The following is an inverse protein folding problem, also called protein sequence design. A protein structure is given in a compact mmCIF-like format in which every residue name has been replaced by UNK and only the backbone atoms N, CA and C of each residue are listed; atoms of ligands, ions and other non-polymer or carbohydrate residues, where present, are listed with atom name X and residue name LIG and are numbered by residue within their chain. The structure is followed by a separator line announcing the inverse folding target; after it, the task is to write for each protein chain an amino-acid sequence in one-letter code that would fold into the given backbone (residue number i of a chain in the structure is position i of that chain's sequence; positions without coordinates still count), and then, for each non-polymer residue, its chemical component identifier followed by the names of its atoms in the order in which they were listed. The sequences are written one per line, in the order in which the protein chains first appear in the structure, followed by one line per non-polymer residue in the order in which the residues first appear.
data_IF_202040941959
#
_entry.id   IF_202040941959
#
_cell.length_a   1.000
_cell.length_b   1.000
_cell.length_c   1.000
_cell.angle_alpha   90.00
_cell.angle_beta   90.00
_cell.angle_gamma   90.00
#
_symmetry.space_group_name_H-M   'P 1'
#
loop_
_entity.id
_entity.type
_entity.pdbx_description
1 polymer ?
#
# COMPACT_ATOMS: atom_id res chain seq x y z
N UNK A 1 -1.57 17.24 -0.14
CA UNK A 1 -1.54 16.16 -1.35
C UNK A 1 -1.72 16.80 -2.86
N UNK A 2 -3.33 17.54 -2.74
CA UNK A 2 -3.54 18.42 -3.69
C UNK A 2 -2.55 19.74 -4.41
N UNK A 3 -2.01 19.97 -3.80
CA UNK A 3 -1.23 21.34 -4.24
C UNK A 3 -0.16 21.13 -4.70
N UNK A 4 0.97 19.96 -3.96
CA UNK A 4 1.99 19.18 -4.79
C UNK A 4 1.89 18.74 -6.10
N UNK A 5 0.34 17.83 -6.30
CA UNK A 5 0.47 16.90 -7.22
C UNK A 5 0.02 18.23 -8.39
N UNK A 6 -0.50 19.19 -8.12
CA UNK A 6 -0.72 20.37 -8.78
C UNK A 6 0.93 20.90 -9.55
N UNK A 7 1.52 21.39 -8.13
CA UNK A 7 2.98 22.01 -9.00
C UNK A 7 3.57 20.60 -9.57
N UNK A 8 3.51 19.71 -9.25
CA UNK A 8 4.48 18.74 -10.20
C UNK A 8 3.96 18.44 -11.09
N UNK A 9 2.50 18.69 -11.31
CA UNK A 9 2.38 18.85 -12.98
C UNK A 9 2.78 19.64 -13.83
N UNK A 10 2.74 20.38 -13.28
CA UNK A 10 3.16 22.05 -13.88
C UNK A 10 4.27 22.19 -13.87
N UNK A 11 5.40 21.89 -13.24
CA UNK A 11 6.79 21.54 -13.55
C UNK A 11 6.94 20.63 -14.51
N UNK A 12 6.05 19.50 -14.43
CA UNK A 12 7.06 18.44 -15.04
C UNK A 12 6.39 18.52 -16.71
N UNK A 13 5.38 19.34 -17.00
CA UNK A 13 5.01 19.82 -17.87
C UNK A 13 6.06 21.11 -19.18
N UNK A 14 6.80 21.73 -18.41
CA UNK A 14 7.92 22.67 -18.49
C UNK A 14 9.23 22.21 -18.49
N UNK A 15 9.88 21.77 -17.16
CA UNK A 15 10.97 21.47 -17.28
C UNK A 15 11.65 19.69 -17.83
N UNK A 16 12.69 20.04 -18.60
CA UNK A 16 13.04 18.97 -19.75
C UNK A 16 12.02 18.05 -20.25
N UNK A 17 11.07 18.97 -20.42
CA UNK A 17 9.98 18.15 -21.07
C UNK A 17 10.51 16.75 -22.30
N UNK A 18 10.00 15.61 -22.16
CA UNK A 18 10.03 15.03 -23.79
C UNK A 18 8.97 14.94 -24.02
N UNK A 19 8.72 14.45 -25.39
CA UNK A 19 7.52 14.05 -26.22
C UNK A 19 6.97 12.28 -25.47
N UNK A 20 6.04 12.20 -25.59
CA UNK A 20 5.17 11.01 -25.52
C UNK A 20 4.13 11.00 -26.70
N UNK A 21 4.62 10.35 -28.02
CA UNK A 21 4.03 10.13 -29.09
C UNK A 21 2.95 9.63 -28.85
N UNK A 22 2.78 8.47 -27.99
CA UNK A 22 1.29 7.98 -28.25
C UNK A 22 -0.13 8.65 -27.41
N UNK A 23 0.48 9.59 -27.06
CA UNK A 23 -0.50 10.47 -25.81
C UNK A 23 -0.52 11.93 -26.55
N UNK A 24 0.00 12.27 -27.54
CA UNK A 24 0.29 13.67 -28.46
C UNK A 24 0.63 14.59 -27.01
N UNK A 25 1.14 14.16 -25.94
CA UNK A 25 1.74 14.99 -24.61
C UNK A 25 3.50 15.22 -24.92
N UNK A 26 3.46 16.48 -23.81
CA UNK A 26 5.22 16.29 -23.62
C UNK A 26 5.36 16.40 -21.67
N UNK A 27 5.88 15.18 -21.26
CA UNK A 27 6.43 15.50 -19.70
C UNK A 27 7.68 15.21 -19.20
N UNK A 28 7.87 15.53 -18.14
CA UNK A 28 8.89 14.95 -17.71
C UNK A 28 8.95 13.85 -17.05
N UNK A 29 9.56 12.32 -17.67
CA UNK A 29 9.04 11.48 -17.14
C UNK A 29 10.04 10.64 -15.71
N UNK A 30 11.42 11.44 -15.77
CA UNK A 30 12.37 10.95 -14.61
C UNK A 30 11.70 11.69 -13.31
N UNK A 31 11.42 12.82 -13.35
CA UNK A 31 10.92 14.00 -12.30
C UNK A 31 9.31 13.27 -11.65
N UNK A 32 8.59 12.52 -12.64
CA UNK A 32 7.56 11.70 -12.19
C UNK A 32 7.74 10.37 -11.13
N UNK A 33 8.61 9.76 -12.00
CA UNK A 33 8.87 8.40 -11.37
C UNK A 33 9.58 8.81 -10.03
N UNK A 34 10.52 9.62 -9.95
CA UNK A 34 11.04 10.17 -8.68
C UNK A 34 9.92 10.98 -7.79
N UNK A 35 8.80 11.48 -8.70
CA UNK A 35 7.72 12.01 -7.43
C UNK A 35 6.77 11.11 -6.92
N UNK A 36 6.60 9.44 -8.08
CA UNK A 36 6.03 8.22 -7.57
C UNK A 36 7.01 7.37 -6.36
N UNK A 37 7.74 7.53 -6.47
CA UNK A 37 8.99 6.47 -5.74
C UNK A 37 8.24 7.61 -4.11
N UNK A 38 8.86 8.80 -3.76
CA UNK A 38 8.36 9.83 -2.99
C UNK A 38 6.73 10.05 -2.40
N UNK A 39 5.85 9.59 -2.84
CA UNK A 39 4.41 8.63 -2.58
C UNK A 39 4.34 7.61 -2.13
N UNK A 40 5.05 6.32 -2.87
CA UNK A 40 4.52 5.06 -2.19
C UNK A 40 6.13 5.05 -0.73
N UNK A 41 7.18 5.86 -0.02
CA UNK A 41 7.87 6.11 0.52
C UNK A 41 6.80 6.60 1.67
N UNK A 42 5.84 7.95 1.17
CA UNK A 42 5.37 8.95 2.19
C UNK A 42 4.04 7.97 3.16
N UNK A 43 3.64 7.07 1.97
CA UNK A 43 2.60 5.71 2.17
C UNK A 43 2.78 4.76 2.90
N UNK A 44 4.36 4.44 3.56
CA UNK A 44 5.07 3.26 3.96
C UNK A 44 4.72 2.27 2.91
N UNK A 45 4.71 1.94 1.85
CA UNK A 45 5.10 1.03 0.54
C UNK A 45 5.83 0.87 0.11
N UNK A 46 6.99 1.35 0.61
CA UNK A 46 8.53 1.17 0.51
C UNK A 46 8.60 -0.03 1.10
N UNK A 47 10.00 -0.70 0.53
CA UNK A 47 10.42 -2.28 0.71
C UNK A 47 10.39 -2.13 2.75
N UNK A 48 11.63 -1.32 3.15
CA UNK A 48 11.80 -0.95 4.23
C UNK A 48 10.65 -0.79 5.46
N UNK A 49 9.87 -0.26 5.12
CA UNK A 49 8.42 0.12 5.47
C UNK A 49 7.22 -1.02 6.17
N UNK A 50 7.71 -1.43 5.08
CA UNK A 50 6.60 -3.32 5.01
C UNK A 50 7.50 -3.85 5.81
N UNK A 51 8.92 -4.40 5.61
CA UNK A 51 9.50 -4.96 6.58
C UNK A 51 9.34 -5.03 7.99
N UNK A 52 9.37 -4.08 8.30
CA UNK A 52 9.43 -3.27 9.50
C UNK A 52 7.61 -3.81 10.44
N UNK A 53 6.81 -3.15 9.43
CA UNK A 53 5.47 -3.91 9.92
C UNK A 53 5.33 -5.36 10.05
N UNK A 54 5.75 -6.06 9.19
CA UNK A 54 5.80 -7.43 8.74
C UNK A 54 6.77 -7.75 10.76
N UNK A 55 7.86 -7.34 10.57
CA UNK A 55 8.53 -7.78 11.91
C UNK A 55 7.90 -7.48 13.19
N UNK A 56 6.87 -6.14 13.23
CA UNK A 56 6.04 -5.55 14.03
C UNK A 56 4.87 -6.22 14.74
N UNK A 57 3.98 -7.25 13.08
CA UNK A 57 2.94 -7.97 13.58
C UNK A 57 3.10 -9.60 13.68
N UNK A 58 4.72 -9.77 13.28
CA UNK A 58 5.22 -11.05 13.36
C UNK A 58 4.12 -12.02 11.85
N UNK A 59 4.02 -11.01 10.47
CA UNK A 59 3.37 -11.38 9.47
C UNK A 59 5.07 -11.02 8.37
N UNK A 60 4.09 -12.54 7.65
CA UNK A 60 5.49 -12.61 6.45
C UNK A 60 5.25 -11.09 5.62
N UNK A 61 6.49 -10.86 5.40
CA UNK A 61 6.96 -9.49 4.45
C UNK A 61 6.11 -9.47 3.01
N UNK A 62 6.17 -11.09 2.33
CA UNK A 62 5.33 -11.16 1.21
C UNK A 62 4.12 -11.35 0.86
N UNK A 63 3.56 -11.54 2.57
CA UNK A 63 1.82 -11.27 2.77
C UNK A 63 1.45 -9.79 2.60
N UNK A 64 2.12 -9.23 3.01
CA UNK A 64 2.04 -7.18 3.56
C UNK A 64 2.21 -6.98 1.68
N UNK A 65 3.09 -7.39 0.90
CA UNK A 65 3.39 -6.75 -0.31
C UNK A 65 2.75 -7.46 -1.64
N UNK A 66 1.52 -8.46 -0.93
CA UNK A 66 1.01 -9.06 -1.24
C UNK A 66 -1.03 -8.21 -1.84
N UNK A 67 -0.45 -7.46 -0.70
CA UNK A 67 -2.23 -6.40 -0.67
C UNK A 67 -1.56 -5.56 -1.04
N UNK A 68 -0.44 -4.84 -1.70
CA UNK A 68 -0.08 -3.69 -2.56
C UNK A 68 -0.29 -3.98 -3.92
N UNK A 69 -1.51 -3.11 -4.66
CA UNK A 69 -1.78 -3.27 -5.88
C UNK A 69 -0.81 -2.38 -6.57
N UNK A 70 -0.48 -1.29 -6.23
CA UNK A 70 0.06 0.11 -6.74
C UNK A 70 1.61 -0.32 -6.80
N UNK A 71 2.62 0.19 -7.81
CA UNK A 71 3.51 -0.07 -7.90
C UNK A 71 4.76 0.31 -6.34
N UNK A 72 5.49 -0.96 -5.87
CA UNK A 72 6.54 -0.39 -5.00
C UNK A 72 7.08 0.44 -5.10
N UNK A 73 7.75 1.85 -4.31
CA UNK A 73 8.86 2.64 -4.98
C UNK A 73 10.15 2.06 -5.42
N UNK A 74 10.79 1.14 -4.88
CA UNK A 74 11.87 0.40 -5.88
C UNK A 74 11.45 -0.18 -7.71
N UNK A 75 10.09 -0.29 -7.14
CA UNK A 75 9.93 -0.99 -8.71
C UNK A 75 9.27 0.21 -10.10
N UNK A 76 9.39 1.34 -9.58
CA UNK A 76 8.81 2.48 -10.75
C UNK A 76 9.86 2.92 -11.02
N UNK A 77 10.02 2.43 -12.45
CA UNK A 77 10.58 3.08 -13.70
C UNK A 77 9.72 3.58 -14.84
N UNK A 78 10.52 4.36 -15.57
CA UNK A 78 10.38 5.54 -16.77
C UNK A 78 8.80 5.06 -17.51
N UNK A 79 9.24 2.95 -17.81
CA UNK A 79 7.96 2.60 -18.95
C UNK A 79 7.09 2.71 -17.64
N UNK A 80 7.06 2.10 -16.89
CA UNK A 80 5.54 2.22 -15.63
C UNK A 80 5.06 3.76 -16.09
N UNK A 81 5.64 4.69 -15.68
CA UNK A 81 5.02 5.59 -15.32
C UNK A 81 3.94 6.77 -16.87
N UNK A 82 4.86 5.88 -17.83
CA UNK A 82 4.73 6.01 -19.56
C UNK A 82 2.88 5.49 -19.15
N UNK A 83 3.12 3.45 -19.00
CA UNK A 83 1.68 3.01 -18.86
C UNK A 83 0.85 3.98 -18.40
N UNK A 84 0.99 4.32 -16.78
CA UNK A 84 0.06 4.97 -15.88
C UNK A 84 -0.28 6.52 -16.36
N UNK A 85 0.50 7.26 -17.31
CA UNK A 85 -0.26 8.36 -18.16
C UNK A 85 -1.17 7.60 -19.24
N UNK A 86 -1.06 6.54 -20.23
CA UNK A 86 -2.07 5.85 -20.87
C UNK A 86 -3.12 5.81 -20.22
N UNK A 87 -2.85 4.71 -18.76
CA UNK A 87 -4.16 4.42 -18.50
C UNK A 87 -4.41 5.73 -18.02
N UNK A 88 -3.83 6.76 -17.49
CA UNK A 88 -4.74 8.23 -16.88
C UNK A 88 -5.71 8.83 -17.97
N UNK A 89 -4.66 9.26 -19.02
CA UNK A 89 -5.50 9.23 -20.16
C UNK A 89 -6.32 8.90 -20.73
N UNK A 90 -6.54 7.43 -20.22
CA UNK A 90 -8.13 7.05 -20.88
C UNK A 90 -9.01 7.04 -20.18
N UNK A 91 -9.12 7.44 -18.54
CA UNK A 91 -9.98 7.82 -17.60
C UNK A 91 -10.27 9.42 -17.54
N UNK A 92 -12.23 9.22 -17.52
CA UNK A 92 -12.43 10.39 -16.96
C UNK A 92 -12.70 10.95 -15.96
N UNK A 93 -12.09 11.53 -15.32
CA UNK A 93 -11.87 11.93 -13.44
C UNK A 93 -12.43 13.32 -13.37
N UNK A 94 -13.11 13.48 -12.64
CA UNK A 94 -14.12 14.94 -12.19
C UNK A 94 -12.91 15.63 -11.41
N UNK A 95 -12.43 16.40 -11.91
CA UNK A 95 -11.63 17.31 -11.38
C UNK A 95 -12.48 18.31 -10.39
N UNK A 96 -11.63 18.48 -9.22
CA UNK A 96 -12.28 19.14 -8.01
C UNK A 96 -12.77 20.64 -8.96
N UNK A 97 -13.63 21.28 -8.43
CA UNK A 97 -14.13 23.13 -9.11
C UNK A 97 -12.84 23.68 -8.81
N UNK A 98 -12.49 23.51 -7.63
CA UNK A 98 -11.69 24.48 -7.56
C UNK A 98 -9.98 24.78 -8.28
N UNK A 99 -9.97 23.70 -9.15
CA UNK A 99 -8.73 23.41 -10.07
C UNK A 99 -9.30 23.74 -11.73
N UNK A 100 -10.52 24.22 -11.77
CA UNK A 100 -10.97 24.73 -13.05
C UNK A 100 -9.82 25.28 -13.74
N UNK A 101 -8.68 26.44 -13.31
CA UNK A 101 -8.08 26.99 -14.40
C UNK A 101 -7.10 25.06 -15.06
N UNK A 102 -7.28 24.61 -14.44
CA UNK A 102 -6.00 23.40 -14.98
C UNK A 102 -6.77 22.91 -16.65
N UNK A 103 -7.84 23.12 -16.82
CA UNK A 103 -8.53 22.61 -18.26
C UNK A 103 -7.72 23.70 -18.77
N UNK A 104 -7.55 25.03 -19.17
CA UNK A 104 -6.75 25.91 -19.85
C UNK A 104 -5.30 26.04 -19.66
N UNK A 105 -4.07 25.14 -18.96
CA UNK A 105 -2.97 25.00 -18.83
C UNK A 105 -2.62 23.85 -19.33
N UNK A 106 -3.51 23.14 -20.72
CA UNK A 106 -3.23 22.10 -21.66
C UNK A 106 -3.40 20.89 -21.71
N UNK A 107 -3.56 19.84 -22.57
CA UNK A 107 -3.44 18.90 -21.91
C UNK A 107 -2.31 17.77 -21.62
N UNK A 108 -1.17 18.23 -21.74
CA UNK A 108 -0.18 17.21 -21.01
C UNK A 108 -0.29 17.60 -19.12
N UNK A 109 -0.76 18.56 -18.55
CA UNK A 109 -0.98 19.24 -17.64
C UNK A 109 -1.79 18.03 -16.94
N UNK A 110 -2.99 18.33 -17.69
CA UNK A 110 -4.21 17.16 -17.21
C UNK A 110 -4.29 15.83 -17.67
N UNK A 111 -3.52 15.18 -18.18
CA UNK A 111 -3.58 13.86 -17.88
C UNK A 111 -1.99 13.39 -17.14
N UNK A 112 -0.99 14.39 -16.79
CA UNK A 112 -0.23 14.10 -15.67
C UNK A 112 -0.95 14.60 -14.14
N UNK A 113 -1.79 15.37 -14.44
CA UNK A 113 -2.34 15.65 -12.87
C UNK A 113 -3.04 14.29 -12.54
N UNK A 114 -4.38 13.88 -13.34
CA UNK A 114 -4.74 13.07 -13.50
C UNK A 114 -4.26 11.32 -13.18
N UNK A 115 -2.76 10.82 -13.61
CA UNK A 115 -1.83 9.62 -13.58
C UNK A 115 -1.52 10.31 -12.33
N UNK A 116 -1.31 11.17 -11.35
CA UNK A 116 -0.34 11.64 -10.07
C UNK A 116 -1.95 11.24 -8.89
N UNK A 117 -3.02 11.62 -9.45
CA UNK A 117 -4.16 11.47 -8.47
C UNK A 117 -4.60 10.28 -8.14
N UNK A 118 -4.67 9.63 -9.48
CA UNK A 118 -4.89 7.98 -9.78
C UNK A 118 -4.17 7.43 -9.05
N UNK A 119 -3.10 7.34 -8.71
CA UNK A 119 -1.96 6.71 -8.23
C UNK A 119 -1.92 7.08 -6.55
N UNK A 120 -2.10 8.16 -6.31
CA UNK A 120 -1.81 8.87 -4.88
C UNK A 120 -3.41 7.66 -4.42
N UNK A 121 -4.41 8.38 -5.43
CA UNK A 121 -5.97 7.46 -4.16
C UNK A 121 -5.65 5.86 -4.71
N UNK A 122 -5.21 5.04 -5.16
CA UNK A 122 -4.16 3.66 -5.05
C UNK A 122 -3.82 3.25 -4.24
N UNK A 123 -2.42 4.13 -3.75
CA UNK A 123 -1.71 4.32 -2.54
C UNK A 123 -2.32 4.45 -1.59
N UNK A 124 -3.00 5.20 -1.71
CA UNK A 124 -3.46 5.30 -0.01
C UNK A 124 -4.47 4.10 0.55
N UNK A 125 -5.13 3.58 -0.83
CA UNK A 125 -5.71 2.38 -0.79
C UNK A 125 -5.38 1.23 -0.53
N UNK A 126 -4.06 1.19 -0.96
CA UNK A 126 -2.95 -0.09 -0.69
C UNK A 126 -2.40 -0.25 1.21
N UNK A 127 -2.18 1.41 1.46
CA UNK A 127 -1.85 1.64 2.97
C UNK A 127 -2.77 1.05 3.82
N UNK A 128 -3.56 1.92 3.06
CA UNK A 128 -5.22 1.51 4.43
C UNK A 128 -5.42 0.13 4.24
N UNK A 129 -5.50 -1.05 3.34
CA UNK A 129 -5.42 -2.19 3.52
C UNK A 129 -3.98 -2.90 3.95
N UNK A 130 -3.28 -2.42 3.60
CA UNK A 130 -1.61 -2.65 4.98
C UNK A 130 -1.94 -2.44 6.34
N UNK A 131 -2.79 -1.62 6.78
CA UNK A 131 -2.55 -1.09 8.17
C UNK A 131 -4.14 -2.10 8.57
N UNK A 132 -5.09 -1.89 8.21
CA UNK A 132 -5.41 -2.73 8.49
C UNK A 132 -5.39 -4.06 8.55
N UNK A 133 -4.44 -4.92 7.67
CA UNK A 133 -3.94 -6.20 8.17
C UNK A 133 -3.60 -6.34 8.88
N UNK A 134 -2.49 -5.63 9.10
CA UNK A 134 -1.54 -5.18 10.62
C UNK A 134 -2.32 -5.21 11.99
N UNK A 135 -2.96 -4.51 12.10
CA UNK A 135 -4.06 -4.08 13.02
C UNK A 135 -4.56 -4.92 13.91
N UNK A 136 -5.67 -5.92 12.65
CA UNK A 136 -6.20 -7.10 12.69
C UNK A 136 -5.39 -8.16 13.34
N UNK A 137 -4.23 -8.07 13.03
CA UNK A 137 -3.20 -9.56 13.48
C UNK A 137 -2.51 -9.09 14.57
N UNK A 138 -2.86 -7.78 15.26
CA UNK A 138 -2.66 -7.86 16.72
C UNK A 138 -3.62 -7.79 18.25
N UNK A 139 -4.95 -8.24 17.51
CA UNK A 139 -5.83 -8.69 18.42
C UNK A 139 -5.43 -9.56 19.32
N UNK A 140 -5.05 -9.49 21.08
CA UNK A 140 -4.57 -10.34 21.73
C UNK A 140 -5.66 -12.26 21.47
N UNK A 141 -4.36 -13.00 21.51
CA UNK A 141 -4.91 -14.47 21.26
C UNK A 141 -5.87 -14.79 22.96
N UNK A 142 -7.57 -14.67 22.88
CA UNK A 142 -7.63 -14.79 23.40
C UNK A 142 -7.15 -15.98 24.37
N UNK A 143 -7.41 -16.01 25.88
CA UNK A 143 -6.57 -17.04 26.50
C UNK A 143 -7.93 -18.37 26.64
N UNK A 144 -7.54 -19.09 26.14
CA UNK A 144 -7.93 -20.74 25.49
C UNK A 144 -6.97 -22.03 25.78
N UNK A 145 -6.13 -21.82 25.85
CA UNK A 145 -4.99 -22.69 26.31
C UNK A 145 -4.77 -22.77 27.69
N UNK A 146 -5.72 -22.07 28.97
CA UNK A 146 -5.31 -22.72 29.79
C UNK A 146 -5.82 -24.35 30.34
N UNK A 147 -4.83 -25.22 30.36
CA UNK A 147 -4.81 -26.64 30.19
C UNK A 147 -5.42 -27.23 31.14
N UNK A 148 -6.46 -27.39 31.54
CA UNK A 148 -6.87 -27.59 33.55
C UNK A 148 -6.60 -29.30 33.12
N UNK A 149 -5.34 -29.02 34.54
CA UNK A 149 -4.90 -30.44 34.98
C UNK A 149 -5.93 -30.62 35.44
N UNK A 150 -6.86 -31.52 35.53
CA UNK A 150 -7.89 -32.09 36.36
C UNK A 150 -7.11 -33.30 36.86
N UNK A 151 -7.09 -33.22 38.56
CA UNK A 151 -7.14 -34.05 39.12
C UNK A 151 -7.71 -35.24 39.90
N UNK A 152 -7.64 -36.11 38.91
CA UNK A 152 -8.93 -37.56 38.76
C UNK A 152 -8.60 -38.41 39.62
N UNK A 153 -8.50 -38.49 40.64
CA UNK A 153 -8.22 -39.20 41.63
C UNK A 153 -9.49 -40.02 42.80
N UNK A 154 -9.83 -41.01 42.10
CA UNK A 154 -10.38 -41.47 43.20
C UNK A 154 -11.28 -42.79 42.59
N UNK A 155 -10.14 -44.24 43.19
CA UNK A 155 -10.91 -45.32 43.81
C UNK A 155 -10.00 -46.69 43.80
N UNK A 156 -9.57 -46.88 44.49
CA UNK A 156 -9.15 -48.58 44.24
C UNK A 156 -9.26 -49.37 45.90
N UNK A 157 -10.80 -49.96 46.08
CA UNK A 157 -10.72 -50.57 47.35
C UNK A 157 -10.03 -51.40 47.20
N UNK A 158 -9.05 -51.86 48.35
CA UNK A 158 -8.29 -53.82 48.47
C UNK A 158 -8.65 -53.68 49.98
N UNK A 159 -9.28 -54.76 50.13
CA UNK A 159 -9.12 -56.14 51.27
C UNK A 159 -8.81 -57.14 50.70
N UNK A 160 -8.13 -57.85 50.91
CA UNK A 160 -8.60 -58.95 51.87
C UNK A 160 -7.29 -59.47 52.62
N UNK A 161 -7.66 -60.23 53.98
CA UNK A 161 -7.32 -60.92 54.77
C UNK A 161 -6.39 -61.85 54.70
N UNK A 162 -5.20 -61.77 55.42
CA UNK A 162 -4.33 -63.54 55.90
C UNK A 162 -3.51 -63.18 56.61
N UNK A 163 -3.15 -63.61 57.92
CA UNK A 163 -1.65 -64.25 57.90
C UNK A 163 -2.26 -64.68 59.90
N UNK A 164 -2.22 -65.88 59.58
CA UNK A 164 -2.85 -67.15 60.31
C UNK A 164 -0.98 -67.05 60.65
N UNK A 165 -0.77 -66.95 62.78
CA UNK A 165 0.07 -67.91 63.23
C UNK A 165 0.32 -67.28 64.39
#
# INVERSE_FOLDING_TARGET
MVEHMWLVSAVACGQQAVPIPALSIACNVDLLAKTLQGYCVSFGLDDSSLRKAAEHTGQPLEQLKALVKSPLAVAITEEQVVELLMEAASKALKLPRDLVPVAEVGPSFTVVYNMLKIFVDEAAADAHRVLLKVFMSHRPRSESDQHVVSPGGSRGIFSPTDTET
#
